data_IF_651465811152
#
_entry.id   IF_651465811152
#
_cell.length_a   1.000
_cell.length_b   1.000
_cell.length_c   1.000
_cell.angle_alpha   90.00
_cell.angle_beta   90.00
_cell.angle_gamma   90.00
#
_symmetry.space_group_name_H-M   'P 1'
#
loop_
_entity.id
_entity.type
_entity.pdbx_description
1 polymer ?
#
# COMPACT_ATOMS: atom_id res chain seq x y z
N UNK A 1 6.19 -9.77 1.18
CA UNK A 1 6.21 -8.02 0.88
C UNK A 1 5.55 -7.01 1.55
N UNK A 2 6.39 -5.90 1.67
CA UNK A 2 6.46 -5.27 2.89
C UNK A 2 5.54 -3.88 1.89
N UNK A 3 4.49 -3.20 3.09
CA UNK A 3 4.01 -1.98 2.49
C UNK A 3 4.28 -0.86 3.86
N UNK A 4 4.98 0.40 3.14
CA UNK A 4 5.27 1.24 4.49
C UNK A 4 4.09 2.49 3.59
N UNK A 5 3.94 2.84 5.38
CA UNK A 5 2.38 4.08 4.96
C UNK A 5 2.88 5.47 5.50
N UNK A 6 2.80 6.30 4.93
CA UNK A 6 2.91 7.70 5.13
C UNK A 6 2.08 8.49 4.84
N UNK A 7 1.49 9.04 5.35
CA UNK A 7 0.44 10.02 5.29
C UNK A 7 1.15 11.95 4.66
N UNK A 8 0.91 12.56 4.11
CA UNK A 8 0.90 13.79 4.38
C UNK A 8 -0.20 14.85 3.94
N UNK A 9 -0.14 15.32 4.40
CA UNK A 9 -2.05 15.89 5.09
C UNK A 9 -3.43 15.03 4.64
N UNK A 10 -3.83 15.15 3.07
CA UNK A 10 -4.49 14.41 2.43
C UNK A 10 -4.37 13.54 2.00
N UNK A 11 -3.70 13.33 1.60
CA UNK A 11 -2.38 12.48 0.17
C UNK A 11 -2.39 10.92 1.31
N UNK A 12 -2.14 10.13 1.17
CA UNK A 12 -1.69 9.06 1.72
C UNK A 12 -0.71 7.86 0.37
N UNK A 13 0.78 8.23 1.04
CA UNK A 13 1.82 7.29 0.14
C UNK A 13 1.90 6.18 1.11
N UNK A 14 1.91 4.82 -0.31
CA UNK A 14 2.17 3.44 0.22
C UNK A 14 3.17 3.23 -0.60
N UNK A 15 4.23 2.65 -0.22
CA UNK A 15 5.42 2.35 -0.85
C UNK A 15 5.22 0.61 -0.90
N UNK A 16 4.99 0.04 -2.10
CA UNK A 16 5.09 -1.81 -1.97
C UNK A 16 5.87 -1.95 -2.43
N UNK A 17 6.85 -2.91 -1.77
CA UNK A 17 7.89 -3.92 -1.89
C UNK A 17 7.66 -4.99 -2.16
N UNK A 18 8.61 -6.06 -2.99
CA UNK A 18 8.64 -7.42 -3.20
C UNK A 18 7.14 -7.75 -3.99
N UNK A 19 6.71 -9.17 -4.11
CA UNK A 19 6.49 -9.63 -5.04
C UNK A 19 4.66 -9.84 -4.31
N UNK A 20 3.87 -9.09 -5.68
CA UNK A 20 2.43 -9.81 -5.05
C UNK A 20 2.03 -11.10 -5.81
N UNK A 21 1.86 -12.07 -4.84
CA UNK A 21 1.20 -13.65 -5.20
C UNK A 21 0.02 -13.98 -4.45
N UNK A 22 -0.28 -15.02 -5.12
CA UNK A 22 -2.06 -15.69 -4.53
C UNK A 22 -1.69 -15.48 -2.69
N UNK A 23 -0.52 -16.35 -2.47
CA UNK A 23 -0.82 -16.28 -0.79
C UNK A 23 -0.81 -15.16 -0.05
N UNK A 24 -0.19 -14.27 -0.46
CA UNK A 24 -0.27 -13.03 -0.03
C UNK A 24 -1.39 -11.67 -0.32
N UNK A 25 -2.22 -12.04 -1.40
CA UNK A 25 -3.35 -11.13 -1.82
C UNK A 25 -3.99 -11.12 -0.62
N UNK A 26 -4.74 -11.36 -0.32
CA UNK A 26 -5.68 -11.39 0.70
C UNK A 26 -5.21 -10.75 1.94
N UNK A 27 -3.84 -10.65 2.41
CA UNK A 27 -3.50 -9.74 3.86
C UNK A 27 -2.93 -8.15 2.36
N UNK A 28 -2.44 -8.27 1.21
CA UNK A 28 -2.53 -7.16 0.71
C UNK A 28 -3.61 -6.33 0.80
N UNK A 29 -4.63 -6.41 0.40
CA UNK A 29 -6.14 -6.24 0.14
C UNK A 29 -6.69 -5.70 1.66
N UNK A 30 -6.50 -6.01 2.60
CA UNK A 30 -6.95 -6.03 3.95
C UNK A 30 -5.84 -4.67 4.63
N UNK A 31 -4.15 -4.76 4.42
CA UNK A 31 -3.88 -3.50 4.69
C UNK A 31 -3.84 -2.01 3.53
N UNK A 32 -4.18 -2.38 2.60
CA UNK A 32 -4.37 -1.47 1.43
C UNK A 32 -5.35 -0.64 2.10
N UNK A 33 -6.57 -1.37 2.86
CA UNK A 33 -8.20 -1.07 2.71
C UNK A 33 -7.69 0.17 3.90
N UNK A 34 -7.03 -0.48 4.93
CA UNK A 34 -7.11 0.63 5.86
C UNK A 34 -6.43 1.88 5.87
N UNK A 35 -5.26 1.91 4.41
CA UNK A 35 -4.76 3.10 4.75
C UNK A 35 -5.37 3.85 3.50
N UNK A 36 -6.21 3.26 2.64
CA UNK A 36 -7.20 4.74 2.03
C UNK A 36 -8.23 4.84 2.97
N UNK A 37 -9.03 4.36 3.99
CA UNK A 37 -9.91 4.87 5.01
C UNK A 37 -9.01 5.85 5.35
N UNK A 38 -7.92 6.06 6.03
CA UNK A 38 -7.27 7.13 6.13
C UNK A 38 -6.58 8.22 5.26
N UNK A 39 -6.93 8.39 4.18
CA UNK A 39 -6.25 9.47 3.23
C UNK A 39 -7.43 9.98 1.84
N UNK A 40 -7.67 11.07 1.57
CA UNK A 40 -8.37 11.17 0.09
C UNK A 40 -7.93 11.02 -0.70
N UNK A 41 -6.79 11.01 -1.24
CA UNK A 41 -5.66 11.18 -2.41
C UNK A 41 -4.80 9.92 -1.85
N UNK A 42 -4.57 9.01 -2.67
CA UNK A 42 -3.66 7.76 -2.49
C UNK A 42 -2.97 7.73 -3.66
N UNK A 43 -1.22 7.66 -3.11
CA UNK A 43 -0.23 7.54 -4.47
C UNK A 43 0.77 5.87 -4.04
N UNK A 44 0.59 5.36 -5.11
CA UNK A 44 1.42 3.79 -4.54
C UNK A 44 2.73 4.02 -5.58
N UNK A 45 3.52 3.81 -4.48
CA UNK A 45 5.13 3.90 -5.07
C UNK A 45 5.36 1.92 -5.33
N UNK A 46 5.54 1.89 -6.24
CA UNK A 46 5.69 0.26 -6.96
C UNK A 46 6.74 0.17 -7.25
N UNK A 47 8.11 1.19 -7.30
CA UNK A 47 9.10 0.82 -8.04
C UNK A 47 10.07 -0.22 -7.58
N UNK A 48 9.72 -0.74 -6.14
CA UNK A 48 10.53 -2.23 -5.72
C UNK A 48 9.59 -3.07 -5.74
N UNK A 49 8.90 -3.26 -6.64
CA UNK A 49 8.00 -4.19 -6.81
C UNK A 49 8.48 -4.84 -8.25
N UNK A 50 8.25 -6.93 -7.99
CA UNK A 50 8.62 -7.86 -9.10
C UNK A 50 7.94 -8.51 -9.49
#
# INVERSE_FOLDING_TARGET
MDLDFKKDNDIGIIKISGRLVVSNAREFKENINKYIEQSRFLVLDLTDMD
#
